data_IF_591589341686
#
_entry.id   IF_591589341686
#
_cell.length_a   1.000
_cell.length_b   1.000
_cell.length_c   1.000
_cell.angle_alpha   90.00
_cell.angle_beta   90.00
_cell.angle_gamma   90.00
#
_symmetry.space_group_name_H-M   'P 1'
#
loop_
_entity.id
_entity.type
_entity.pdbx_description
1 polymer ?
#
# COMPACT_ATOMS: atom_id res chain seq x y z
N UNK A 1 -10.94 -20.26 -0.59
CA UNK A 1 -9.71 -20.30 -1.57
C UNK A 1 -9.69 -18.71 -2.24
N UNK A 2 -10.19 -19.08 -3.65
CA UNK A 2 -9.95 -18.20 -4.94
C UNK A 2 -10.29 -17.08 -4.38
N UNK A 3 -11.03 -16.28 -3.49
CA UNK A 3 -11.37 -15.22 -3.13
C UNK A 3 -10.36 -14.37 -2.92
N UNK A 4 -9.45 -15.34 -1.21
CA UNK A 4 -8.87 -14.84 -0.58
C UNK A 4 -7.14 -14.59 -1.23
N UNK A 5 -7.04 -15.76 -2.13
CA UNK A 5 -5.91 -15.48 -3.28
C UNK A 5 -5.99 -14.15 -3.70
N UNK A 6 -7.43 -14.01 -4.61
CA UNK A 6 -7.44 -12.72 -5.31
C UNK A 6 -7.04 -11.30 -5.26
N UNK A 7 -7.69 -11.65 -3.35
CA UNK A 7 -7.85 -10.72 -2.84
C UNK A 7 -6.30 -9.55 -2.26
N UNK A 8 -5.67 -11.00 -1.61
CA UNK A 8 -4.47 -10.85 -1.46
C UNK A 8 -3.32 -10.30 -2.17
N UNK A 9 -3.67 -11.04 -3.35
CA UNK A 9 -3.04 -10.22 -4.93
C UNK A 9 -3.11 -8.61 -5.20
N UNK A 10 -4.40 -8.12 -4.87
CA UNK A 10 -4.38 -7.01 -5.36
C UNK A 10 -4.18 -6.03 -4.18
N UNK A 11 -4.03 -6.41 -2.54
CA UNK A 11 -3.55 -5.94 -1.86
C UNK A 11 -1.99 -5.44 -1.65
N UNK A 12 -1.17 -6.85 -2.32
CA UNK A 12 0.36 -7.02 -2.16
C UNK A 12 0.74 -5.80 -3.29
N UNK A 13 -0.09 -6.03 -4.49
CA UNK A 13 0.13 -5.00 -5.70
C UNK A 13 -0.03 -3.38 -5.46
N UNK A 14 -1.16 -3.35 -4.75
CA UNK A 14 -1.40 -1.90 -3.86
C UNK A 14 -0.11 -1.58 -2.82
N UNK A 15 0.31 -2.62 -2.05
CA UNK A 15 1.07 -2.27 -1.58
C UNK A 15 2.53 -2.11 -1.95
N UNK A 16 2.91 -2.93 -3.32
CA UNK A 16 4.07 -2.67 -4.21
C UNK A 16 4.13 -1.23 -4.48
N UNK A 17 2.86 -0.76 -5.17
CA UNK A 17 2.74 0.65 -5.81
C UNK A 17 2.92 1.91 -4.60
N UNK A 18 2.09 1.65 -3.27
CA UNK A 18 2.33 2.66 -2.57
C UNK A 18 4.00 2.79 -2.22
N UNK A 19 4.70 1.79 -1.89
CA UNK A 19 6.11 1.96 -1.96
C UNK A 19 6.82 2.14 -2.99
N UNK A 20 6.43 2.57 -3.82
CA UNK A 20 7.32 2.55 -5.53
C UNK A 20 7.12 4.38 -5.46
N UNK A 21 5.77 4.44 -5.42
CA UNK A 21 4.97 5.69 -6.01
C UNK A 21 4.21 6.76 -4.67
N UNK A 22 5.32 6.72 -3.68
CA UNK A 22 4.65 7.40 -2.18
C UNK A 22 4.02 8.66 -2.60
N UNK A 23 4.82 9.67 -3.28
CA UNK A 23 4.35 10.71 -4.52
C UNK A 23 3.24 10.52 -5.07
N UNK A 24 2.92 10.09 -6.09
CA UNK A 24 1.61 9.67 -6.49
C UNK A 24 0.25 9.41 -5.85
N UNK A 25 0.50 8.51 -4.37
CA UNK A 25 -0.27 8.48 -3.20
C UNK A 25 -0.67 9.51 -2.50
N UNK A 26 0.69 10.48 -2.08
CA UNK A 26 0.10 11.66 -1.61
C UNK A 26 -0.81 12.72 -2.59
N UNK A 27 0.06 12.78 -4.09
CA UNK A 27 -1.05 13.31 -4.80
C UNK A 27 -2.40 13.35 -4.73
N UNK A 28 -2.57 11.70 -4.84
CA UNK A 28 -4.12 11.27 -5.07
C UNK A 28 -4.85 11.79 -3.89
N UNK A 29 -4.02 11.35 -2.51
CA UNK A 29 -4.79 11.56 -0.73
C UNK A 29 -4.29 12.78 -0.07
N UNK A 30 -3.41 13.35 -0.62
CA UNK A 30 -3.03 14.18 0.49
C UNK A 30 -3.27 16.26 -0.06
N UNK A 31 -2.55 16.06 -1.62
CA UNK A 31 -2.27 16.71 -2.19
C UNK A 31 -3.48 18.46 -2.59
N UNK A 32 -4.70 18.10 -2.35
CA UNK A 32 -5.80 18.72 -2.71
C UNK A 32 -6.55 19.68 -1.57
N UNK A 33 -6.04 18.70 0.30
CA UNK A 33 -5.90 18.87 1.53
C UNK A 33 -5.30 20.72 1.44
N UNK A 34 -4.13 20.95 0.67
CA UNK A 34 -3.23 21.94 1.75
C UNK A 34 -3.30 22.85 0.61
N UNK A 35 -3.90 24.05 0.29
CA UNK A 35 -3.70 24.99 -0.91
C UNK A 35 -1.85 25.75 -0.84
N UNK A 36 -1.46 25.39 0.10
CA UNK A 36 -0.18 25.77 0.50
C UNK A 36 0.91 24.39 0.02
N UNK A 37 0.40 23.02 0.22
CA UNK A 37 1.59 21.99 -0.11
C UNK A 37 2.22 21.53 -1.12
N UNK A 38 3.03 22.06 -1.86
CA UNK A 38 3.29 21.88 -3.35
C UNK A 38 4.55 20.36 -3.59
N UNK A 39 4.45 20.19 -2.21
CA UNK A 39 5.33 18.66 -2.16
C UNK A 39 5.09 17.72 -1.11
N UNK A 40 5.49 16.74 -1.18
CA UNK A 40 5.10 15.83 0.12
C UNK A 40 6.48 16.39 1.17
N UNK A 41 6.05 16.17 2.26
CA UNK A 41 7.09 16.06 2.92
C UNK A 41 8.23 14.47 3.08
N UNK A 42 9.46 14.70 3.56
CA UNK A 42 10.20 13.67 3.49
C UNK A 42 9.85 12.68 5.11
N UNK A 43 9.14 12.63 5.98
CA UNK A 43 8.31 12.05 6.41
C UNK A 43 7.29 11.24 6.04
N UNK A 44 6.30 12.27 5.32
CA UNK A 44 5.62 11.44 4.60
C UNK A 44 5.91 10.52 4.13
N UNK A 45 6.98 10.79 3.00
CA UNK A 45 7.39 9.77 2.17
C UNK A 45 7.98 8.19 3.09
N UNK A 46 8.64 8.52 3.59
CA UNK A 46 9.13 7.67 5.14
C UNK A 46 7.98 6.57 4.96
N UNK A 47 7.35 7.06 5.69
CA UNK A 47 6.11 6.43 6.85
C UNK A 47 5.14 6.00 5.41
N UNK A 48 4.77 6.53 4.33
CA UNK A 48 4.27 5.97 3.23
C UNK A 48 4.72 4.66 2.62
N UNK A 49 6.23 4.69 2.34
CA UNK A 49 7.24 3.52 2.16
C UNK A 49 6.74 2.49 3.49
N UNK A 50 6.72 2.59 4.75
CA UNK A 50 6.29 1.96 5.44
C UNK A 50 5.02 1.03 5.50
N UNK A 51 4.22 2.07 5.26
CA UNK A 51 2.89 1.59 5.04
C UNK A 51 2.54 0.39 3.99
N UNK A 52 3.29 0.90 2.88
CA UNK A 52 3.09 0.06 1.39
C UNK A 52 4.14 -1.34 2.01
N UNK A 53 5.01 -1.55 2.66
CA UNK A 53 5.46 -2.46 2.94
C UNK A 53 4.44 -3.55 4.20
N UNK A 54 4.19 -3.02 4.93
CA UNK A 54 2.53 -3.52 5.69
C UNK A 54 1.80 -3.76 4.52
N UNK A 55 1.51 -3.04 3.85
CA UNK A 55 -0.11 -3.20 3.22
C UNK A 55 0.89 -5.08 2.07
N UNK A 56 1.79 -4.72 1.72
CA UNK A 56 2.57 -6.17 0.65
C UNK A 56 2.61 -7.75 1.61
N UNK A 57 3.01 -6.87 2.81
CA UNK A 57 3.16 -8.19 4.00
C UNK A 57 1.78 -8.86 4.31
N UNK A 58 0.83 -7.87 4.20
CA UNK A 58 -0.64 -8.29 4.44
C UNK A 58 -1.22 -9.19 3.22
N UNK A 59 -0.85 -8.79 2.15
CA UNK A 59 -1.20 -9.46 0.93
C UNK A 59 -0.73 -10.65 0.55
N UNK A 60 0.37 -11.22 1.45
CA UNK A 60 1.32 -12.14 1.04
C UNK A 60 0.68 -12.97 2.34
N UNK A 61 0.39 -12.56 3.45
CA UNK A 61 -0.23 -13.27 4.47
C UNK A 61 -1.55 -13.82 4.05
N UNK A 62 -2.64 -13.07 3.35
CA UNK A 62 -3.79 -13.24 2.74
C UNK A 62 -3.52 -14.25 1.70
N UNK A 63 -2.58 -14.62 1.25
CA UNK A 63 -2.36 -15.30 -0.22
C UNK A 63 -1.96 -16.88 0.81
N UNK A 64 -0.92 -16.49 1.55
CA UNK A 64 -0.72 -18.08 1.93
C UNK A 64 -1.74 -18.69 3.11
N UNK A 65 -2.48 -17.88 4.19
CA UNK A 65 -2.99 -18.40 5.01
C UNK A 65 -4.20 -19.93 4.61
N UNK A 66 -4.95 -19.51 3.58
CA UNK A 66 -5.78 -20.60 2.87
C UNK A 66 -5.06 -21.86 2.62
N UNK A 67 -3.39 -21.72 2.39
CA UNK A 67 -2.99 -23.10 2.01
C UNK A 67 -2.64 -23.91 3.30
N UNK A 68 -2.40 -23.02 4.45
CA UNK A 68 -2.45 -23.35 6.13
C UNK A 68 -3.21 -23.87 6.67
N UNK A 69 -4.23 -23.22 6.77
CA UNK A 69 -5.77 -23.10 7.44
C UNK A 69 -6.59 -24.55 6.62
N UNK A 70 -6.45 -25.00 5.72
CA UNK A 70 -7.35 -25.98 4.76
C UNK A 70 -8.75 -25.99 5.04
#
# INVERSE_FOLDING_TARGET
MLWSISGGVIIFVLGVFIFLKPDLVWKLTEAWKSYRADEPSELYLKTTKIGGILFALSGIVMIILPFILK
#
